data_IF_227810110442
#
_entry.id   IF_227810110442
#
_cell.length_a   1.000
_cell.length_b   1.000
_cell.length_c   1.000
_cell.angle_alpha   90.00
_cell.angle_beta   90.00
_cell.angle_gamma   90.00
#
_symmetry.space_group_name_H-M   'P 1'
#
loop_
_entity.id
_entity.type
_entity.pdbx_description
1 polymer ?
#
# COMPACT_ATOMS: atom_id res chain seq x y z
N UNK A 1 0.40 1.71 12.30
CA UNK A 1 -0.66 1.96 10.82
C UNK A 1 -0.13 1.97 9.88
N UNK A 2 0.99 2.55 9.34
CA UNK A 2 1.77 2.29 8.02
C UNK A 2 2.55 1.04 7.83
N UNK A 3 3.38 0.50 9.00
CA UNK A 3 3.88 -0.51 9.02
C UNK A 3 3.12 -1.74 9.28
N UNK A 4 1.76 -1.94 9.75
CA UNK A 4 0.64 -2.76 9.62
C UNK A 4 0.25 -2.75 8.33
N UNK A 5 -0.43 -1.97 7.36
CA UNK A 5 -0.91 -1.67 6.43
C UNK A 5 0.36 -2.19 5.11
N UNK A 6 1.72 -1.93 5.04
CA UNK A 6 2.91 -2.96 4.18
C UNK A 6 2.59 -3.98 4.40
N UNK A 7 2.44 -4.23 5.97
CA UNK A 7 2.56 -5.89 6.29
C UNK A 7 1.39 -6.36 5.66
N UNK A 8 0.29 -5.91 5.94
CA UNK A 8 -1.07 -6.60 4.94
C UNK A 8 -0.79 -6.66 3.91
N UNK A 9 -0.07 -5.86 3.11
CA UNK A 9 -0.40 -5.88 1.62
C UNK A 9 1.04 -6.80 0.72
N UNK A 10 2.49 -7.45 1.75
CA UNK A 10 3.07 -8.52 1.85
C UNK A 10 2.57 -9.57 1.98
N UNK A 11 1.59 -9.62 3.12
CA UNK A 11 0.87 -11.00 3.10
C UNK A 11 0.06 -11.07 2.07
N UNK A 12 -0.57 -10.67 1.66
CA UNK A 12 -1.19 -10.61 0.36
C UNK A 12 -0.82 -11.24 -0.45
N UNK A 13 0.19 -10.10 -0.87
CA UNK A 13 1.55 -11.09 -1.57
C UNK A 13 1.85 -12.63 -1.72
N UNK A 14 2.29 -12.96 -1.13
CA UNK A 14 2.61 -13.90 -0.10
C UNK A 14 1.74 -15.00 -0.37
N UNK A 15 0.32 -14.62 -0.06
CA UNK A 15 -0.74 -15.35 -0.12
C UNK A 15 -1.29 -16.44 -1.38
N UNK A 16 -1.38 -14.91 -2.31
CA UNK A 16 -1.40 -15.16 -3.76
C UNK A 16 -0.40 -15.73 -4.47
N UNK A 17 0.69 -15.74 -4.28
CA UNK A 17 1.63 -16.28 -4.78
C UNK A 17 1.59 -18.20 -4.39
N UNK A 18 1.21 -18.11 -3.08
CA UNK A 18 1.23 -19.79 -2.47
C UNK A 18 0.12 -20.64 -3.32
N UNK A 19 -1.15 -19.28 -3.89
CA UNK A 19 -2.27 -19.74 -4.13
C UNK A 19 -1.90 -20.41 -5.71
N UNK A 20 -0.60 -19.70 -6.10
CA UNK A 20 -0.78 -19.57 -8.12
C UNK A 20 0.14 -21.10 -7.57
N UNK A 21 1.18 -21.31 -7.26
CA UNK A 21 1.72 -22.26 -6.94
C UNK A 21 0.95 -23.38 -6.17
N UNK A 22 0.22 -23.60 -5.61
CA UNK A 22 -0.57 -24.75 -5.28
C UNK A 22 -1.48 -24.88 -6.70
N UNK A 23 -2.39 -24.01 -7.16
CA UNK A 23 -2.82 -23.86 -8.42
C UNK A 23 -2.38 -25.18 -9.80
N UNK A 24 -1.51 -24.61 -9.72
CA UNK A 24 -0.20 -25.18 -10.74
C UNK A 24 -0.20 -26.56 -10.44
N UNK A 25 0.27 -26.42 -9.16
CA UNK A 25 0.48 -28.12 -8.41
C UNK A 25 -0.53 -29.54 -8.69
N UNK A 26 -1.50 -28.58 -8.36
CA UNK A 26 -3.12 -29.33 -8.63
C UNK A 26 -3.21 -30.10 -10.13
N UNK A 27 -3.16 -28.83 -10.69
CA UNK A 27 -3.85 -29.06 -12.11
C UNK A 27 -2.18 -29.80 -12.70
N UNK A 28 -1.37 -29.98 -12.33
CA UNK A 28 -0.06 -30.56 -12.77
C UNK A 28 -0.19 -32.26 -12.83
N UNK A 29 -0.68 -32.20 -11.75
CA UNK A 29 -1.03 -33.32 -10.69
C UNK A 29 -2.50 -34.63 -11.52
N UNK A 30 -3.51 -33.23 -12.08
CA UNK A 30 -4.72 -33.80 -12.77
C UNK A 30 -4.50 -34.21 -14.32
N UNK A 31 -3.21 -33.83 -14.61
CA UNK A 31 -2.63 -33.92 -16.04
C UNK A 31 -2.42 -35.07 -15.89
N UNK A 32 -1.10 -35.35 -15.28
CA UNK A 32 -0.14 -36.42 -14.89
C UNK A 32 -1.03 -37.93 -14.69
N UNK A 33 -2.35 -37.58 -13.88
CA UNK A 33 -3.22 -38.78 -14.09
C UNK A 33 -4.02 -39.52 -15.21
N UNK A 34 -3.79 -38.79 -15.81
CA UNK A 34 -4.86 -38.78 -17.41
C UNK A 34 -3.56 -39.76 -18.66
N UNK A 35 -4.52 -40.82 -19.27
CA UNK A 35 -3.92 -41.47 -20.05
C UNK A 35 -3.09 -41.07 -21.53
N UNK A 36 -3.32 -40.11 -21.82
CA UNK A 36 -2.74 -39.60 -22.78
C UNK A 36 -1.82 -38.79 -22.61
N UNK A 37 -0.54 -39.95 -22.52
CA UNK A 37 1.08 -39.29 -22.59
C UNK A 37 1.82 -37.80 -23.37
N UNK A 38 1.46 -38.12 -24.58
CA UNK A 38 1.69 -37.03 -25.45
C UNK A 38 1.20 -35.66 -25.43
N UNK A 39 0.08 -35.59 -25.36
CA UNK A 39 -0.35 -34.16 -24.93
C UNK A 39 -0.25 -33.16 -23.70
N UNK A 40 0.11 -34.12 -22.44
CA UNK A 40 0.41 -33.92 -21.38
C UNK A 40 1.68 -33.52 -21.05
N UNK A 41 2.79 -33.14 -22.14
CA UNK A 41 4.22 -32.72 -22.39
C UNK A 41 3.93 -31.47 -22.72
N UNK A 42 3.55 -30.90 -23.57
CA UNK A 42 3.04 -29.63 -23.88
C UNK A 42 2.55 -28.76 -23.24
N UNK A 43 1.29 -29.33 -22.57
CA UNK A 43 0.40 -28.88 -21.82
C UNK A 43 1.12 -28.09 -20.32
N UNK A 44 1.84 -28.87 -19.95
CA UNK A 44 3.08 -29.28 -18.98
C UNK A 44 3.65 -27.72 -18.91
N UNK A 45 4.53 -27.35 -20.04
CA UNK A 45 5.56 -26.53 -20.13
C UNK A 45 4.62 -24.91 -20.81
N UNK A 46 3.12 -24.98 -21.27
CA UNK A 46 2.37 -24.21 -21.44
C UNK A 46 2.06 -23.37 -19.57
N UNK A 47 1.53 -24.62 -18.98
CA UNK A 47 1.04 -24.02 -17.52
C UNK A 47 2.09 -23.45 -16.86
N UNK A 48 3.15 -24.49 -16.41
CA UNK A 48 4.44 -23.45 -15.99
C UNK A 48 4.93 -22.20 -16.39
N UNK A 49 4.59 -21.43 -18.23
CA UNK A 49 4.95 -20.85 -18.56
C UNK A 49 3.75 -19.55 -18.10
N UNK A 50 2.44 -19.53 -18.05
CA UNK A 50 1.29 -19.27 -17.36
C UNK A 50 1.66 -18.77 -16.00
N UNK A 51 1.94 -19.87 -15.53
CA UNK A 51 2.00 -19.66 -13.64
C UNK A 51 3.47 -18.19 -13.37
N UNK A 52 4.46 -18.76 -14.23
CA UNK A 52 5.35 -17.85 -13.83
C UNK A 52 5.21 -16.46 -14.88
N UNK A 53 4.77 -16.09 -15.50
CA UNK A 53 4.08 -14.72 -16.07
C UNK A 53 2.95 -14.44 -15.41
N UNK A 54 2.10 -14.93 -14.50
CA UNK A 54 0.96 -14.61 -13.93
C UNK A 54 1.82 -13.83 -12.63
N UNK A 55 3.11 -14.65 -11.96
CA UNK A 55 3.85 -13.99 -10.64
C UNK A 55 4.50 -13.12 -11.26
N UNK A 56 5.36 -13.06 -11.93
CA UNK A 56 5.62 -11.97 -12.60
C UNK A 56 4.45 -9.78 -12.49
N UNK A 57 2.94 -10.54 -13.25
CA UNK A 57 2.23 -9.82 -12.68
C UNK A 57 1.81 -9.45 -11.36
N UNK A 58 1.87 -10.39 -10.79
CA UNK A 58 1.87 -9.68 -8.94
C UNK A 58 2.85 -8.98 -8.53
N UNK A 59 4.04 -9.39 -9.34
CA UNK A 59 4.81 -8.43 -8.94
C UNK A 59 4.92 -6.82 -8.67
N UNK A 60 4.20 -7.16 -10.70
CA UNK A 60 4.35 -5.62 -11.09
C UNK A 60 3.15 -4.61 -10.53
N UNK A 61 1.87 -5.67 -9.48
CA UNK A 61 0.51 -5.35 -8.66
C UNK A 61 1.22 -4.47 -7.47
N UNK A 62 2.51 -5.55 -6.54
CA UNK A 62 3.21 -5.13 -5.81
C UNK A 62 3.99 -3.55 -5.63
N UNK A 63 4.88 -3.43 -7.27
CA UNK A 63 5.71 -2.80 -7.22
C UNK A 63 4.84 -1.06 -7.40
N UNK A 64 3.67 -1.25 -7.54
CA UNK A 64 2.65 0.01 -7.92
C UNK A 64 1.96 0.25 -6.36
N UNK A 65 1.57 -0.82 -6.28
CA UNK A 65 0.98 -0.27 -4.88
C UNK A 65 1.69 -0.07 -3.80
N UNK A 66 2.73 -0.64 -3.49
CA UNK A 66 3.66 -0.18 -2.37
C UNK A 66 4.95 1.13 -2.53
N UNK A 67 4.73 1.01 -3.80
CA UNK A 67 5.52 2.33 -4.03
C UNK A 67 4.81 3.74 -3.43
N UNK A 68 3.04 3.54 -4.17
CA UNK A 68 2.06 4.55 -4.00
C UNK A 68 1.93 4.92 -2.49
N UNK A 69 1.60 3.72 -1.90
CA UNK A 69 1.89 3.47 -0.26
C UNK A 69 2.70 4.63 0.22
N UNK A 70 3.82 4.30 -0.23
CA UNK A 70 5.13 4.67 0.46
C UNK A 70 5.01 6.06 0.27
N UNK A 71 4.67 6.99 -0.69
CA UNK A 71 4.80 7.88 -1.03
C UNK A 71 3.60 8.84 0.22
N UNK A 72 2.65 8.06 -0.34
CA UNK A 72 1.48 8.76 0.54
C UNK A 72 2.03 9.15 1.88
N UNK A 73 2.47 8.07 2.71
CA UNK A 73 3.14 7.75 3.60
C UNK A 73 4.28 8.77 4.44
N UNK A 74 5.16 9.43 3.52
CA UNK A 74 5.98 10.06 3.21
C UNK A 74 5.79 11.37 3.29
N UNK A 75 4.54 11.97 2.48
CA UNK A 75 4.11 13.20 2.60
C UNK A 75 2.97 13.38 3.67
N UNK A 76 2.64 12.45 4.00
CA UNK A 76 1.72 12.39 6.10
C UNK A 76 3.21 12.80 6.85
N UNK A 77 3.86 11.74 6.86
CA UNK A 77 4.45 12.36 7.90
C UNK A 77 5.43 13.55 7.42
N UNK A 78 5.57 14.33 6.54
CA UNK A 78 6.30 15.35 5.97
C UNK A 78 5.12 16.76 6.59
N UNK A 79 3.98 16.62 6.46
CA UNK A 79 3.13 17.47 6.31
C UNK A 79 2.69 17.71 8.22
N UNK A 80 2.73 16.39 8.99
CA UNK A 80 2.55 16.01 10.60
C UNK A 80 3.84 16.75 10.86
N UNK A 81 4.96 16.95 10.52
CA UNK A 81 6.12 17.33 10.80
C UNK A 81 5.84 18.84 11.20
N UNK A 82 6.02 19.28 9.99
CA UNK A 82 5.43 20.94 9.54
C UNK A 82 4.55 21.53 10.62
N UNK A 83 3.98 20.57 11.00
CA UNK A 83 2.89 21.20 11.54
C UNK A 83 2.91 20.94 13.78
N UNK A 84 3.81 20.24 13.66
CA UNK A 84 4.21 20.04 14.99
C UNK A 84 5.63 20.72 15.28
N UNK A 85 6.36 21.02 14.10
CA UNK A 85 7.45 22.19 14.24
C UNK A 85 7.31 23.65 14.11
N UNK A 86 5.49 24.01 13.53
CA UNK A 86 5.28 24.95 14.10
C UNK A 86 4.35 25.38 15.40
N UNK A 87 4.26 24.40 16.28
CA UNK A 87 3.15 23.98 17.59
C UNK A 87 4.44 24.11 18.19
N UNK A 88 5.80 23.52 18.38
CA UNK A 88 6.61 23.97 19.31
C UNK A 88 7.45 25.46 19.07
N UNK A 89 8.04 25.74 18.02
CA UNK A 89 7.88 27.24 17.78
C UNK A 89 7.32 28.19 18.57
N UNK A 90 5.71 27.76 18.54
CA UNK A 90 4.72 28.52 18.87
C UNK A 90 4.99 28.67 20.29
N UNK A 91 5.36 27.60 20.98
CA UNK A 91 5.14 27.14 22.66
C UNK A 91 6.93 27.79 23.52
N UNK A 92 7.76 27.94 22.20
CA UNK A 92 9.06 27.88 22.54
C UNK A 92 9.21 29.81 22.42
N UNK A 93 8.49 30.48 22.04
CA UNK A 93 8.24 31.72 21.71
C UNK A 93 7.00 31.91 22.98
N UNK A 94 6.61 31.50 23.43
CA UNK A 94 5.67 31.58 24.96
C UNK A 94 6.46 31.55 25.64
N UNK A 95 7.39 30.29 26.04
CA UNK A 95 8.03 29.77 27.13
C UNK A 95 9.93 31.21 27.17
N UNK A 96 10.21 31.35 26.22
CA UNK A 96 11.01 33.11 25.74
C UNK A 96 10.49 33.95 26.90
N UNK A 97 9.04 34.41 26.49
CA UNK A 97 8.05 35.60 27.30
C UNK A 97 8.23 35.29 28.53
N UNK A 98 7.85 34.29 29.17
CA UNK A 98 8.47 34.03 30.58
C UNK A 98 9.70 34.38 31.16
N UNK A 99 10.73 34.53 30.52
CA UNK A 99 12.15 35.19 30.92
C UNK A 99 12.22 36.64 31.14
N UNK A 100 11.02 37.27 30.65
CA UNK A 100 10.76 38.80 30.54
C UNK A 100 10.72 39.34 32.34
N UNK A 101 11.07 40.42 32.45
CA UNK A 101 10.88 40.81 34.27
C UNK A 101 10.02 41.97 34.04
N UNK A 102 8.84 41.75 35.11
CA UNK A 102 7.96 42.31 35.00
C UNK A 102 6.58 43.06 34.21
N UNK A 103 5.88 43.74 34.03
CA UNK A 103 5.29 44.28 32.88
C UNK A 103 5.59 43.75 31.54
N UNK A 104 6.87 43.48 31.16
CA UNK A 104 7.53 43.41 29.90
C UNK A 104 6.64 42.20 29.32
N UNK A 105 6.74 41.19 30.70
CA UNK A 105 5.88 39.62 30.48
C UNK A 105 4.82 39.60 29.97
N UNK A 106 3.74 40.58 30.12
CA UNK A 106 2.17 40.39 29.04
C UNK A 106 2.28 41.39 27.97
N UNK A 107 3.34 42.35 27.96
CA UNK A 107 3.37 42.59 26.70
C UNK A 107 3.86 41.57 25.20
N UNK A 108 4.90 41.04 26.33
CA UNK A 108 5.78 39.68 24.96
C UNK A 108 4.01 38.59 24.87
N UNK A 109 3.65 38.32 25.64
CA UNK A 109 2.40 36.73 25.38
C UNK A 109 1.68 37.83 24.83
N UNK A 110 1.36 39.22 25.03
CA UNK A 110 -0.05 39.72 24.08
C UNK A 110 0.50 39.93 22.59
N UNK A 111 1.25 40.28 22.51
CA UNK A 111 1.78 40.35 20.67
C UNK A 111 2.39 38.75 20.48
N UNK A 112 2.56 37.59 20.92
CA UNK A 112 2.89 36.66 20.51
C UNK A 112 1.11 35.69 20.30
N UNK A 113 0.15 36.02 21.03
CA UNK A 113 -1.36 35.92 21.00
C UNK A 113 -1.78 36.76 19.84
N UNK A 114 -1.17 37.67 19.79
CA UNK A 114 -2.03 38.63 18.70
C UNK A 114 -1.88 38.41 17.14
N UNK A 115 0.09 38.08 17.21
CA UNK A 115 0.42 37.47 15.97
C UNK A 115 0.31 36.24 15.16
N UNK A 116 0.28 34.87 16.59
CA UNK A 116 1.01 34.03 16.29
C UNK A 116 -0.10 32.81 16.50
N UNK A 117 -1.33 33.31 17.20
CA UNK A 117 -2.06 32.06 17.49
C UNK A 117 -3.14 31.71 16.44
N UNK A 118 -3.04 32.32 15.18
CA UNK A 118 -4.07 32.56 13.95
C UNK A 118 -3.71 32.01 13.08
N UNK A 119 -2.20 32.38 13.00
CA UNK A 119 -1.04 31.28 11.83
C UNK A 119 -0.84 29.66 12.35
N UNK A 120 -0.72 29.72 13.61
CA UNK A 120 -0.37 28.14 14.30
C UNK A 120 -1.59 27.54 14.11
N UNK A 121 -2.36 27.99 14.28
CA UNK A 121 -3.85 27.42 14.46
C UNK A 121 -4.05 26.53 12.82
N UNK A 122 -4.27 27.69 11.98
CA UNK A 122 -4.35 27.63 10.81
C UNK A 122 -3.23 26.77 10.52
N UNK A 123 -2.00 26.37 10.57
CA UNK A 123 -1.07 25.33 10.08
C UNK A 123 -1.34 23.34 10.56
N UNK A 124 -1.86 24.05 11.79
CA UNK A 124 -2.06 22.84 12.32
C UNK A 124 -3.75 21.66 12.26
N UNK A 125 -4.63 22.87 12.16
CA UNK A 125 -5.70 22.55 11.63
C UNK A 125 -5.63 21.89 9.92
N UNK A 126 -4.56 22.80 9.05
CA UNK A 126 -4.43 21.84 7.78
C UNK A 126 -3.62 20.66 7.96
N UNK A 127 -2.80 20.76 8.85
CA UNK A 127 -2.00 19.15 8.86
C UNK A 127 -2.92 17.98 9.44
N UNK A 128 -3.76 18.49 9.88
CA UNK A 128 -4.81 17.61 10.76
C UNK A 128 -5.70 17.24 9.60
N UNK A 129 -6.00 17.90 9.12
CA UNK A 129 -6.99 17.52 7.92
C UNK A 129 -6.42 17.15 6.61
N UNK A 130 -5.33 17.26 6.09
CA UNK A 130 -4.06 16.34 5.25
C UNK A 130 -3.70 15.21 5.83
N UNK A 131 -3.71 14.90 7.30
CA UNK A 131 -3.33 13.47 7.96
C UNK A 131 -4.70 12.89 7.80
N UNK A 132 -5.86 13.29 7.78
CA UNK A 132 -7.19 12.84 7.80
C UNK A 132 -7.53 12.61 6.23
N UNK A 133 -7.49 12.78 5.10
CA UNK A 133 -7.15 13.00 3.69
C UNK A 133 -6.11 11.84 3.45
N UNK A 134 -5.20 11.80 3.82
CA UNK A 134 -4.33 10.56 3.68
C UNK A 134 -4.23 9.80 3.79
N UNK A 135 -4.71 9.34 5.40
CA UNK A 135 -5.56 8.09 5.42
C UNK A 135 -6.76 7.31 4.47
N UNK A 136 -7.50 8.19 3.99
CA UNK A 136 -8.77 7.64 3.09
C UNK A 136 -7.89 7.78 1.84
N UNK A 137 -6.98 8.48 1.11
CA UNK A 137 -6.43 7.67 0.28
C UNK A 137 -5.54 6.58 0.39
N UNK A 138 -5.02 6.43 1.36
CA UNK A 138 -4.44 4.90 1.65
C UNK A 138 -5.39 3.93 1.37
N UNK A 139 -6.48 3.85 2.36
CA UNK A 139 -7.46 3.00 1.87
C UNK A 139 -7.37 2.87 0.63
N UNK A 140 -7.89 3.82 -0.31
CA UNK A 140 -8.29 3.54 -1.74
C UNK A 140 -7.18 2.80 -2.25
N UNK A 141 -5.35 3.23 -2.43
CA UNK A 141 -4.61 2.07 -2.87
C UNK A 141 -4.85 0.96 -2.28
N UNK A 142 -5.40 0.87 -1.46
CA UNK A 142 -4.78 -0.44 -1.01
C UNK A 142 -6.24 -1.44 -1.46
N UNK A 143 -7.47 -0.41 -1.80
CA UNK A 143 -8.43 -1.39 -2.55
C UNK A 143 -7.98 -1.63 -3.88
N UNK A 144 -7.03 -0.56 -4.25
CA UNK A 144 -6.79 -0.52 -5.89
C UNK A 144 -5.58 -1.76 -5.90
N UNK A 145 -5.25 -2.14 -4.84
CA UNK A 145 -4.31 -3.33 -5.21
C UNK A 145 -4.53 -4.21 -5.00
N UNK A 146 -5.94 -4.80 -3.88
CA UNK A 146 -6.35 -5.57 -4.04
C UNK A 146 -7.10 -6.26 -4.90
N UNK A 147 -7.55 -5.30 -5.75
CA UNK A 147 -8.36 -5.08 -7.04
C UNK A 147 -7.42 -5.89 -8.36
N UNK A 148 -6.02 -5.25 -8.27
CA UNK A 148 -5.09 -6.08 -9.42
C UNK A 148 -4.67 -7.01 -8.93
N UNK A 149 -4.44 -7.80 -8.11
CA UNK A 149 -4.12 -8.78 -7.47
C UNK A 149 -5.80 -10.08 -7.72
N UNK A 150 -7.04 -9.79 -7.41
CA UNK A 150 -8.17 -10.18 -7.41
C UNK A 150 -8.12 -10.60 -9.27
N UNK A 151 -8.11 -9.23 -9.88
CA UNK A 151 -8.27 -9.63 -11.43
C UNK A 151 -7.23 -10.58 -12.12
N UNK A 152 -5.50 -10.39 -11.91
CA UNK A 152 -4.64 -11.28 -11.92
C UNK A 152 -4.81 -12.90 -11.75
N UNK A 153 -5.36 -12.88 -10.56
CA UNK A 153 -5.95 -14.30 -9.93
C UNK A 153 -6.88 -14.86 -11.15
N UNK A 154 -7.66 -13.77 -10.96
CA UNK A 154 -8.96 -14.47 -11.94
C UNK A 154 -8.52 -14.91 -13.50
N UNK A 155 -7.66 -13.98 -13.97
CA UNK A 155 -7.03 -13.97 -15.18
C UNK A 155 -6.45 -15.43 -15.43
N UNK A 156 -5.76 -15.53 -14.48
CA UNK A 156 -4.89 -16.90 -14.01
C UNK A 156 -5.43 -17.93 -13.83
N UNK A 157 -6.48 -18.33 -13.10
CA UNK A 157 -7.61 -19.68 -13.00
C UNK A 157 -8.50 -20.02 -14.69
N UNK A 158 -8.73 -18.88 -15.47
CA UNK A 158 -9.36 -18.70 -16.30
C UNK A 158 -8.01 -19.77 -17.47
N UNK A 159 -6.94 -19.21 -17.90
CA UNK A 159 -6.18 -19.29 -18.02
C UNK A 159 -5.40 -20.86 -18.33
N UNK A 160 -5.26 -21.38 -17.26
CA UNK A 160 -5.38 -23.02 -15.91
C UNK A 160 -6.59 -23.65 -16.81
N UNK A 161 -7.63 -23.08 -16.46
CA UNK A 161 -8.66 -23.87 -16.93
C UNK A 161 -8.52 -24.19 -18.26
N UNK A 162 -8.60 -23.03 -19.42
CA UNK A 162 -8.22 -23.79 -20.75
C UNK A 162 -7.16 -24.84 -20.84
N UNK A 163 -6.07 -24.26 -20.56
CA UNK A 163 -4.59 -25.35 -20.75
C UNK A 163 -5.17 -26.52 -20.51
N UNK A 164 -5.61 -26.64 -19.29
CA UNK A 164 -5.98 -28.02 -18.45
C UNK A 164 -7.09 -28.54 -19.93
N UNK A 165 -7.52 -28.02 -19.49
CA UNK A 165 -8.88 -28.36 -21.02
C UNK A 165 -7.94 -28.89 -21.81
N UNK A 166 -7.61 -28.02 -22.68
CA UNK A 166 -6.71 -28.50 -23.93
C UNK A 166 -6.06 -29.75 -24.00
N UNK A 167 -4.88 -29.07 -22.81
CA UNK A 167 -3.96 -31.23 -22.21
C UNK A 167 -5.06 -32.58 -21.91
N UNK A 168 -6.43 -32.05 -21.04
CA UNK A 168 -6.98 -33.57 -20.99
C UNK A 168 -7.76 -33.56 -22.23
N UNK A 169 -7.73 -33.31 -23.11
CA UNK A 169 -8.89 -33.82 -24.38
C UNK A 169 -8.21 -33.55 -26.17
N UNK A 170 -6.93 -32.95 -25.91
CA UNK A 170 -5.73 -32.65 -26.76
C UNK A 170 -6.29 -32.27 -27.79
N UNK A 171 -6.95 -31.14 -27.39
CA UNK A 171 -7.77 -30.15 -28.34
C UNK A 171 -7.06 -28.84 -28.71
#
# INVERSE_FOLDING_TARGET
>A
MHESMKDDLELTIKRTVLLIRSLEELTLLRLSSHSNLVCTFDTKDNIEAITNATIVKVDNCQAVGLRDLVNNFKNQTNDTSSGIEAAEGFVDKLNQCSSCKGLAVLGCYKKIIQEEVVPTKTILSQSIEKFRLNHVTAVEMKTNFNNCIDQVIDHFRRQLSIALEAGLHCI
#
